data_IF_461254636975
#
_entry.id   IF_461254636975
#
_cell.length_a   1.000
_cell.length_b   1.000
_cell.length_c   1.000
_cell.angle_alpha   90.00
_cell.angle_beta   90.00
_cell.angle_gamma   90.00
#
_symmetry.space_group_name_H-M   'P 1'
#
loop_
_entity.id
_entity.type
_entity.pdbx_description
1 polymer ?
#
# COMPACT_ATOMS: atom_id res chain seq x y z
N UNK A 1 29.82 -20.59 -9.90
CA UNK A 1 28.92 -20.18 -10.71
C UNK A 1 28.73 -18.57 -10.91
N UNK A 2 28.11 -18.18 -12.10
CA UNK A 2 28.17 -16.71 -12.12
C UNK A 2 26.61 -16.35 -11.85
N UNK A 3 25.95 -15.61 -11.21
CA UNK A 3 24.78 -15.37 -10.73
C UNK A 3 23.52 -14.50 -11.52
N UNK A 4 23.09 -15.16 -12.37
CA UNK A 4 21.84 -14.39 -13.00
C UNK A 4 21.42 -13.42 -12.21
N UNK A 5 21.65 -11.84 -12.75
CA UNK A 5 21.25 -10.95 -11.83
C UNK A 5 19.75 -10.69 -12.45
N UNK A 6 19.40 -10.74 -13.32
CA UNK A 6 18.18 -10.51 -13.83
C UNK A 6 16.74 -11.31 -13.59
N UNK A 7 17.33 -12.73 -13.51
CA UNK A 7 16.33 -13.52 -12.96
C UNK A 7 15.84 -13.16 -11.09
N UNK A 8 17.39 -12.95 -10.55
CA UNK A 8 17.05 -12.74 -9.26
C UNK A 8 16.25 -11.41 -8.90
N UNK A 9 16.36 -10.72 -9.70
CA UNK A 9 15.44 -9.37 -9.22
C UNK A 9 14.08 -9.68 -10.10
N UNK A 10 13.66 -10.53 -11.41
CA UNK A 10 12.22 -10.59 -11.40
C UNK A 10 11.78 -11.90 -10.14
N UNK A 11 12.59 -13.02 -9.55
CA UNK A 11 12.13 -13.60 -8.33
C UNK A 11 12.13 -12.63 -6.98
N UNK A 12 12.68 -11.46 -6.68
CA UNK A 12 12.27 -10.18 -5.83
C UNK A 12 11.12 -9.76 -5.96
N UNK A 13 10.90 -9.16 -7.19
CA UNK A 13 9.66 -8.61 -7.69
C UNK A 13 8.84 -9.43 -7.56
N UNK A 14 8.41 -10.45 -7.54
CA UNK A 14 7.28 -11.19 -7.18
C UNK A 14 7.36 -11.99 -5.72
N UNK A 15 8.41 -11.80 -5.33
CA UNK A 15 8.42 -12.39 -4.20
C UNK A 15 7.90 -10.92 -3.03
N UNK A 16 8.29 -9.75 -3.39
CA UNK A 16 7.38 -8.59 -2.69
C UNK A 16 6.55 -8.39 -3.25
N UNK A 17 5.37 -8.55 -4.39
CA UNK A 17 4.48 -8.86 -4.21
C UNK A 17 3.30 -9.51 -3.77
N UNK A 18 4.40 -10.88 -3.24
CA UNK A 18 3.62 -11.86 -2.69
C UNK A 18 3.64 -11.88 -1.53
N UNK A 19 4.08 -10.57 -0.56
CA UNK A 19 4.45 -10.51 0.51
C UNK A 19 3.47 -10.48 1.86
N UNK A 20 3.16 -11.39 2.76
CA UNK A 20 1.92 -11.43 3.08
C UNK A 20 2.06 -9.94 4.31
N UNK A 21 3.28 -9.65 4.77
CA UNK A 21 2.91 -7.85 5.61
C UNK A 21 3.06 -7.10 4.64
N UNK A 22 2.76 -6.95 3.06
CA UNK A 22 3.14 -6.12 2.61
C UNK A 22 1.65 -6.10 1.29
N UNK A 23 0.56 -4.78 1.96
CA UNK A 23 -0.44 -4.80 1.46
C UNK A 23 -0.57 -3.58 0.33
N UNK A 24 -0.72 -4.00 -0.83
CA UNK A 24 -0.33 -3.01 -2.37
C UNK A 24 -2.01 -2.88 -2.97
N UNK A 25 -1.72 -1.99 -3.35
CA UNK A 25 -2.87 -1.43 -4.50
C UNK A 25 -1.92 -0.54 -5.19
N UNK A 26 -2.80 -0.46 -6.59
CA UNK A 26 -2.43 0.71 -7.80
C UNK A 26 -3.47 1.80 -7.31
N UNK A 27 -3.86 2.53 -7.82
CA UNK A 27 -4.70 4.05 -7.58
C UNK A 27 -4.95 4.74 -8.80
N UNK A 28 -5.53 4.85 -9.17
CA UNK A 28 -5.78 6.33 -10.40
C UNK A 28 -6.10 7.33 -9.97
N UNK A 29 -6.18 8.59 -10.78
CA UNK A 29 -6.31 9.92 -10.38
C UNK A 29 -7.64 10.58 -9.40
N UNK A 30 -8.49 9.24 -9.39
CA UNK A 30 -9.75 9.20 -9.01
C UNK A 30 -10.05 8.44 -7.43
N UNK A 31 -8.75 7.87 -6.97
CA UNK A 31 -8.43 7.09 -6.06
C UNK A 31 -9.46 5.57 -6.13
N UNK A 32 -9.81 5.57 -7.47
CA UNK A 32 -10.30 4.04 -8.03
C UNK A 32 -9.09 2.97 -7.82
N UNK A 33 -9.43 2.13 -6.95
CA UNK A 33 -8.54 0.74 -6.77
C UNK A 33 -8.41 0.22 -8.58
N UNK A 34 -7.54 0.16 -9.20
CA UNK A 34 -7.49 -0.45 -10.15
C UNK A 34 -6.53 -2.09 -10.54
N UNK A 35 -6.04 -2.30 -9.17
CA UNK A 35 -5.36 -3.24 -9.18
C UNK A 35 -5.02 -3.75 -7.61
N UNK A 36 -5.12 -4.92 -6.82
CA UNK A 36 -4.10 -4.89 -5.79
C UNK A 36 -3.72 -6.06 -5.37
N UNK A 37 -2.83 -6.34 -4.37
CA UNK A 37 -2.09 -7.69 -4.28
C UNK A 37 -2.85 -8.77 -3.36
N UNK A 38 -2.41 -9.62 -3.13
CA UNK A 38 -3.02 -10.43 -2.52
C UNK A 38 -3.43 -10.49 -0.87
N UNK A 39 -2.15 -10.01 -0.38
CA UNK A 39 -1.99 -9.44 0.97
C UNK A 39 -3.31 -8.14 0.93
N UNK A 40 -3.14 -7.36 0.51
CA UNK A 40 -4.29 -6.63 0.36
C UNK A 40 -6.07 -7.15 0.46
N UNK A 41 -5.99 -8.15 -0.68
CA UNK A 41 -7.36 -8.67 -0.88
C UNK A 41 -7.59 -9.42 0.42
N UNK A 42 -6.71 -10.43 1.02
CA UNK A 42 -6.97 -10.59 2.25
C UNK A 42 -7.36 -10.16 3.64
N UNK A 43 -6.77 -8.96 3.47
CA UNK A 43 -7.18 -7.69 4.80
C UNK A 43 -9.02 -7.48 4.19
N UNK A 44 -8.84 -7.12 3.11
CA UNK A 44 -10.39 -6.69 2.64
C UNK A 44 -11.46 -7.94 2.14
N UNK A 45 -10.78 -8.83 2.75
CA UNK A 45 -12.29 -10.22 2.06
C UNK A 45 -13.43 -10.09 2.07
N UNK A 46 -13.76 -9.17 3.08
CA UNK A 46 -15.11 -9.18 3.18
C UNK A 46 -16.17 -8.44 1.68
N UNK A 47 -15.38 -7.75 0.85
CA UNK A 47 -15.79 -6.98 0.14
C UNK A 47 -15.20 -8.00 -0.80
N UNK A 48 -16.75 -8.47 -2.31
CA UNK A 48 -16.39 -8.86 -2.82
C UNK A 48 -16.10 -9.09 -4.00
N UNK A 49 -15.55 -7.98 -4.37
CA UNK A 49 -14.93 -7.39 -5.52
C UNK A 49 -14.45 -5.66 -5.26
N UNK A 50 -13.01 -5.32 -5.05
CA UNK A 50 -12.17 -4.51 -4.42
C UNK A 50 -11.87 -3.43 -5.57
N UNK A 51 -11.64 -4.00 -7.03
CA UNK A 51 -11.04 -3.52 -7.97
C UNK A 51 -12.45 -2.50 -8.24
N UNK A 52 -12.14 -1.49 -9.09
CA UNK A 52 -13.11 -0.50 -9.22
C UNK A 52 -13.85 0.55 -7.61
N UNK A 53 -13.55 0.05 -6.29
CA UNK A 53 -13.64 1.00 -5.57
C UNK A 53 -12.46 1.86 -5.43
N UNK A 54 -13.07 3.05 -4.41
CA UNK A 54 -12.58 3.83 -4.49
C UNK A 54 -11.43 3.65 -2.79
N UNK A 55 -10.61 3.71 -2.43
CA UNK A 55 -9.93 3.58 -1.32
C UNK A 55 -10.06 4.01 -0.21
N UNK A 56 -10.80 4.91 0.16
CA UNK A 56 -10.99 5.74 1.32
C UNK A 56 -12.61 4.84 1.53
N UNK A 57 -13.71 4.38 0.54
CA UNK A 57 -14.67 3.48 0.79
C UNK A 57 -14.54 2.25 1.63
N UNK A 58 -13.76 1.68 0.73
CA UNK A 58 -12.63 0.27 1.46
C UNK A 58 -12.76 0.62 2.96
N UNK A 59 -11.77 1.76 3.20
CA UNK A 59 -11.39 1.96 4.63
C UNK A 59 -12.73 2.12 5.56
N UNK A 60 -14.26 2.43 5.10
CA UNK A 60 -15.04 2.61 5.70
C UNK A 60 -15.12 4.37 6.02
N UNK A 61 -14.40 5.22 5.18
CA UNK A 61 -14.05 6.73 5.60
C UNK A 61 -14.88 8.09 4.57
N UNK A 62 -15.48 7.34 3.60
CA UNK A 62 -16.34 8.17 2.77
C UNK A 62 -15.33 9.10 2.11
N UNK A 63 -13.95 9.76 2.81
CA UNK A 63 -13.71 10.65 1.70
C UNK A 63 -11.79 10.33 2.14
N UNK A 64 -10.81 10.87 1.60
CA UNK A 64 -10.09 11.02 1.62
C UNK A 64 -9.48 11.28 3.16
N UNK A 65 -8.78 10.41 4.11
CA UNK A 65 -8.27 11.17 4.86
C UNK A 65 -7.60 12.60 5.25
N UNK A 66 -7.50 13.75 5.93
CA UNK A 66 -6.80 14.66 6.17
C UNK A 66 -5.06 14.13 6.06
N UNK A 67 -4.41 14.42 5.64
CA UNK A 67 -3.01 14.68 4.87
C UNK A 67 -2.71 13.15 4.51
N UNK A 68 -3.26 12.91 3.63
CA UNK A 68 -3.59 11.63 2.62
C UNK A 68 -2.43 11.57 1.98
N UNK A 69 -1.63 10.30 2.19
CA UNK A 69 0.19 10.37 1.33
C UNK A 69 -0.47 10.45 -0.71
N UNK A 70 -0.99 9.98 -0.58
CA UNK A 70 -1.94 9.40 -2.04
C UNK A 70 -2.88 10.99 -2.57
N UNK A 71 -3.24 11.59 -2.10
CA UNK A 71 -3.11 13.02 -2.55
C UNK A 71 -2.13 13.62 -2.74
N UNK A 72 -1.28 14.07 -1.79
CA UNK A 72 0.11 14.74 -2.19
C UNK A 72 0.61 14.02 -3.62
N UNK A 73 0.75 12.80 -3.51
CA UNK A 73 1.45 12.22 -4.69
C UNK A 73 0.98 12.31 -6.08
N UNK A 74 -0.44 12.03 -5.63
CA UNK A 74 -1.26 12.99 -7.08
C UNK A 74 -1.19 14.06 -7.37
N UNK A 75 -0.78 15.21 -6.93
CA UNK A 75 -0.53 16.58 -6.79
C UNK A 75 0.86 16.70 -7.13
N UNK A 76 1.72 16.17 -6.49
CA UNK A 76 3.24 16.67 -6.85
C UNK A 76 3.88 15.84 -7.97
N UNK A 77 3.35 14.48 -7.75
CA UNK A 77 4.19 13.20 -8.63
C UNK A 77 5.49 12.38 -7.79
N UNK A 78 5.42 12.95 -6.59
CA UNK A 78 6.79 12.74 -6.18
C UNK A 78 6.34 11.27 -4.83
N UNK A 79 6.87 10.45 -4.63
CA UNK A 79 6.93 9.90 -3.28
C UNK A 79 6.52 10.30 -1.90
N UNK A 80 5.54 10.04 -1.25
CA UNK A 80 5.01 10.26 -0.22
C UNK A 80 4.92 9.12 1.40
N UNK A 81 4.95 9.44 2.71
CA UNK A 81 4.31 8.52 3.30
C UNK A 81 3.37 8.97 4.32
N UNK A 82 3.02 8.39 5.11
CA UNK A 82 2.34 8.73 6.08
C UNK A 82 2.17 7.69 7.50
N UNK A 83 2.17 7.97 8.34
CA UNK A 83 1.38 6.91 9.26
C UNK A 83 0.19 7.37 9.90
N UNK A 84 -0.43 6.65 10.65
CA UNK A 84 -1.82 6.88 10.99
C UNK A 84 -1.72 5.95 11.86
N UNK A 85 -2.81 6.18 13.42
CA UNK A 85 -2.66 5.22 14.19
C UNK A 85 -4.65 4.60 14.40
N UNK A 86 -4.62 3.77 13.90
CA UNK A 86 -5.87 2.62 13.69
C UNK A 86 -6.17 2.47 15.56
N UNK A 87 -6.01 2.94 16.38
CA UNK A 87 -6.17 1.86 17.95
C UNK A 87 -4.92 1.12 18.21
N UNK A 88 -5.05 -0.07 17.90
CA UNK A 88 -4.24 -1.06 18.13
C UNK A 88 -2.82 -1.15 17.26
N UNK A 89 -2.59 -0.61 16.31
CA UNK A 89 -1.66 -0.58 15.60
C UNK A 89 -1.42 1.16 14.61
N UNK A 90 -0.30 1.20 14.95
CA UNK A 90 0.17 2.53 13.18
C UNK A 90 0.14 1.73 12.29
N UNK A 91 -0.43 2.57 11.10
CA UNK A 91 -0.42 1.82 9.23
C UNK A 91 0.63 3.31 9.30
N UNK A 92 1.76 2.16 8.48
CA UNK A 92 2.47 2.95 7.85
C UNK A 92 2.49 2.76 6.34
N UNK A 93 2.01 3.79 5.60
CA UNK A 93 1.30 4.15 3.92
C UNK A 93 2.96 4.95 3.64
N UNK A 94 3.49 4.03 2.49
CA UNK A 94 3.75 4.56 1.27
C UNK A 94 3.72 4.67 -0.24
N UNK A 95 3.71 6.11 -0.59
CA UNK A 95 2.84 6.00 -2.26
C UNK A 95 3.81 6.33 -3.14
N UNK A 96 3.85 6.09 -4.50
CA UNK A 96 5.14 5.58 -5.50
C UNK A 96 4.20 6.03 -6.64
N UNK A 97 4.91 7.07 -7.18
CA UNK A 97 3.59 7.40 -8.72
C UNK A 97 4.64 6.08 -9.55
N UNK A 98 3.43 6.23 -10.45
CA UNK A 98 4.08 4.86 -11.51
C UNK A 98 3.30 5.79 -12.79
N UNK A 99 3.59 6.91 -13.29
CA UNK A 99 3.34 7.70 -14.46
C UNK A 99 2.27 7.25 -14.85
N UNK A 100 1.74 8.18 -15.96
CA UNK A 100 0.33 8.13 -16.14
C UNK A 100 -0.82 8.65 -15.32
N UNK A 101 -0.78 8.84 -14.22
CA UNK A 101 -1.56 9.28 -13.54
C UNK A 101 -2.06 8.43 -12.28
N UNK A 102 -1.25 7.22 -12.50
CA UNK A 102 -1.33 5.96 -11.32
C UNK A 102 -0.24 6.07 -11.07
N UNK A 103 -0.80 5.80 -8.94
CA UNK A 103 0.22 5.42 -7.35
C UNK A 103 0.00 4.31 -7.16
N UNK A 104 0.80 3.50 -6.93
CA UNK A 104 0.95 2.17 -5.68
C UNK A 104 1.30 3.15 -4.50
N UNK A 105 0.13 2.46 -3.98
CA UNK A 105 0.10 2.63 -2.09
C UNK A 105 0.28 1.29 -2.13
N UNK A 106 1.07 1.14 -0.66
CA UNK A 106 1.70 0.02 -0.14
C UNK A 106 1.33 0.67 1.45
N UNK A 107 0.96 -0.45 2.51
CA UNK A 107 1.13 -0.38 3.47
C UNK A 107 1.53 -1.54 4.16
N UNK A 108 1.73 -1.35 5.60
CA UNK A 108 2.41 -2.24 6.32
C UNK A 108 1.64 -1.81 7.79
N UNK A 109 1.54 -2.59 8.93
CA UNK A 109 1.28 -2.63 10.15
C UNK A 109 2.59 -2.33 10.87
N UNK A 110 2.98 -1.20 12.07
CA UNK A 110 4.21 -1.01 12.84
C UNK A 110 3.32 -1.12 14.15
N UNK A 111 3.85 -2.01 15.36
CA UNK A 111 3.59 -2.27 16.58
C UNK A 111 3.55 -1.03 17.06
N UNK A 112 2.56 -0.68 18.89
CA UNK A 112 2.57 0.22 18.59
C UNK A 112 4.28 0.77 19.97
N UNK A 113 4.86 -0.93 20.62
CA UNK A 113 5.80 -0.97 21.15
C UNK A 113 6.80 -2.14 20.22
N UNK A 114 7.85 -1.06 20.09
CA UNK A 114 9.15 -1.97 18.67
C UNK A 114 9.38 -3.38 19.74
N UNK A 115 9.77 -3.81 18.99
CA UNK A 115 10.07 -5.51 19.30
C UNK A 115 11.68 -5.05 19.85
N UNK A 116 11.93 -5.61 21.68
CA UNK A 116 13.11 -6.29 21.69
C UNK A 116 13.32 -4.70 22.12
N UNK A 117 12.75 -3.71 22.98
CA UNK A 117 12.86 -2.63 24.21
C UNK A 117 12.21 -3.15 25.18
N UNK A 118 12.94 -4.64 25.94
CA UNK A 118 12.37 -4.60 27.33
C UNK A 118 13.58 -3.61 27.92
N UNK A 119 13.37 -3.06 28.98
CA UNK A 119 14.02 -2.36 30.09
C UNK A 119 14.29 -2.96 31.23
#
# INVERSE_FOLDING_TARGET
MAIDKQALVTRLQQAVLDAPDLAMMVLDRTFTIVWHNRAFGEEFKEFPAIDGMKCYDVTKNGKPHQGCPLAKTLQDGKHHRGMVDFGERYFHFMTIPLGDGYVAKVHTYLPKQPFGMEG
#
